data_IF_707337302575
#
_entry.id   IF_707337302575
#
_cell.length_a   1.000
_cell.length_b   1.000
_cell.length_c   1.000
_cell.angle_alpha   90.00
_cell.angle_beta   90.00
_cell.angle_gamma   90.00
#
_symmetry.space_group_name_H-M   'P 1'
#
loop_
_entity.id
_entity.type
_entity.pdbx_description
1 polymer ?
#
# COMPACT_ATOMS: atom_id res chain seq x y z
N UNK A 1 -37.66 -2.34 0.18
CA UNK A 1 -36.72 -1.04 1.42
C UNK A 1 -35.06 -2.10 0.41
N UNK A 2 -34.95 -0.77 -0.22
CA UNK A 2 -33.50 -1.12 -0.76
C UNK A 2 -32.42 -0.77 0.50
N UNK A 3 -31.45 -1.78 0.88
CA UNK A 3 -30.44 -1.63 1.99
C UNK A 3 -29.78 -0.75 1.27
N UNK A 4 -28.96 0.13 1.70
CA UNK A 4 -28.00 1.03 1.32
C UNK A 4 -26.81 -0.08 1.07
N UNK A 5 -26.07 -0.24 0.18
CA UNK A 5 -24.99 -0.42 0.03
C UNK A 5 -24.19 -0.50 1.35
N UNK A 6 -23.45 -1.47 1.83
CA UNK A 6 -22.68 -1.46 2.89
C UNK A 6 -21.43 -0.79 2.54
N UNK A 7 -21.08 0.34 3.28
CA UNK A 7 -19.65 0.91 3.16
C UNK A 7 -18.41 0.08 2.47
N UNK A 8 -17.30 0.03 1.84
CA UNK A 8 -16.23 -0.53 1.54
C UNK A 8 -15.52 -0.23 2.80
N UNK A 9 -14.10 -0.73 2.31
CA UNK A 9 -12.97 -0.61 3.60
C UNK A 9 -11.65 -0.21 2.66
N UNK A 10 -10.70 -0.08 3.22
CA UNK A 10 -9.56 0.41 2.88
C UNK A 10 -8.28 -0.68 3.06
N UNK A 11 -7.99 -1.73 2.66
CA UNK A 11 -6.97 -2.30 2.68
C UNK A 11 -5.73 -1.89 2.51
N UNK A 12 -4.88 -1.53 3.48
CA UNK A 12 -3.41 -0.64 3.37
C UNK A 12 -2.63 -2.13 3.52
N UNK A 13 -1.56 -2.40 2.84
CA UNK A 13 -0.25 -2.84 2.82
C UNK A 13 0.89 -1.88 3.21
N UNK A 14 1.61 -2.30 3.76
CA UNK A 14 3.24 -1.71 4.51
C UNK A 14 3.91 -2.72 4.39
N UNK A 15 5.09 -2.24 4.17
CA UNK A 15 6.15 -3.23 4.66
C UNK A 15 7.74 -2.77 4.19
N UNK A 16 8.57 -2.82 4.28
CA UNK A 16 9.85 -2.42 4.30
C UNK A 16 9.87 -2.75 2.80
N UNK A 17 11.12 -2.26 1.97
CA UNK A 17 11.02 -2.31 0.96
C UNK A 17 11.40 -3.92 0.56
N UNK A 18 10.83 -4.12 -0.24
CA UNK A 18 11.64 -5.67 -0.62
C UNK A 18 10.98 -7.27 -0.31
N UNK A 19 9.81 -6.70 0.69
CA UNK A 19 9.03 -7.87 1.63
C UNK A 19 8.04 -8.05 0.45
N UNK A 20 7.52 -8.09 -0.48
CA UNK A 20 6.70 -8.34 -1.48
C UNK A 20 5.33 -7.67 -1.88
N UNK A 21 5.43 -6.37 -1.02
CA UNK A 21 3.93 -5.72 -0.84
C UNK A 21 3.19 -5.74 -2.08
N UNK A 22 3.95 -5.11 -3.06
CA UNK A 22 3.39 -5.15 -4.67
C UNK A 22 2.86 -6.36 -5.39
N UNK A 23 3.83 -7.58 -4.88
CA UNK A 23 3.25 -8.75 -5.37
C UNK A 23 1.80 -9.13 -4.51
N UNK A 24 1.89 -9.09 -3.55
CA UNK A 24 0.10 -9.63 -3.08
C UNK A 24 -0.53 -8.59 -3.06
N UNK A 25 -0.55 -7.31 -3.52
CA UNK A 25 -1.46 -6.37 -3.94
C UNK A 25 -2.43 -6.82 -5.03
N UNK A 26 -1.60 -6.62 -6.15
CA UNK A 26 -1.57 -7.41 -7.39
C UNK A 26 -2.46 -8.85 -7.31
N UNK A 27 -2.02 -9.88 -6.50
CA UNK A 27 -2.78 -11.33 -6.50
C UNK A 27 -4.07 -10.98 -6.04
N UNK A 28 -3.87 -9.96 -4.26
CA UNK A 28 -5.40 -9.33 -3.97
C UNK A 28 -6.50 -9.07 -5.47
N UNK A 29 -6.29 -7.86 -5.68
CA UNK A 29 -7.06 -7.41 -7.07
C UNK A 29 -7.17 -8.42 -7.78
N UNK A 30 -6.22 -9.46 -8.47
CA UNK A 30 -6.62 -10.87 -9.45
C UNK A 30 -7.37 -11.54 -8.56
N UNK A 31 -7.69 -12.14 -7.40
CA UNK A 31 -8.18 -12.94 -6.92
C UNK A 31 -10.33 -12.37 -6.49
N UNK A 32 -10.03 -10.64 -6.14
CA UNK A 32 -11.38 -10.31 -5.80
C UNK A 32 -11.74 -9.08 -6.79
N UNK A 33 -12.59 -9.11 -7.43
CA UNK A 33 -13.09 -7.79 -8.13
C UNK A 33 -13.90 -6.52 -7.30
N UNK A 34 -13.88 -6.96 -6.33
CA UNK A 34 -14.78 -5.44 -5.25
C UNK A 34 -13.30 -4.89 -5.00
N UNK A 35 -12.12 -4.86 -5.13
CA UNK A 35 -11.08 -4.36 -4.77
C UNK A 35 -10.40 -3.31 -6.11
N UNK A 36 -10.34 -2.10 -5.48
CA UNK A 36 -9.80 -0.76 -6.55
C UNK A 36 -8.28 -0.63 -6.35
N UNK A 37 -7.44 -0.85 -6.87
CA UNK A 37 -6.43 -0.76 -6.40
C UNK A 37 -6.23 0.91 -6.63
N UNK A 38 -5.23 1.57 -5.66
CA UNK A 38 -4.83 2.83 -5.73
C UNK A 38 -3.57 2.98 -6.41
N UNK A 39 -3.54 3.89 -8.03
CA UNK A 39 -2.44 4.00 -8.26
C UNK A 39 -2.18 5.83 -7.84
N UNK A 40 -1.28 5.59 -6.94
CA UNK A 40 -0.01 6.99 -7.01
C UNK A 40 0.32 7.23 -7.52
N UNK A 41 0.14 8.50 -7.62
CA UNK A 41 1.29 9.61 -8.10
C UNK A 41 2.73 9.54 -7.51
N UNK A 42 3.89 9.70 -8.46
CA UNK A 42 5.32 9.79 -7.77
C UNK A 42 6.14 10.37 -9.19
N UNK A 43 7.28 10.95 -8.32
CA UNK A 43 8.00 11.59 -9.24
C UNK A 43 9.40 10.13 -9.35
N UNK A 44 9.06 9.41 -9.18
CA UNK A 44 10.34 8.19 -9.30
C UNK A 44 10.57 8.07 -11.00
N UNK A 45 11.33 7.82 -11.55
CA UNK A 45 11.29 7.31 -12.94
C UNK A 45 10.91 5.90 -13.11
N UNK A 46 10.23 5.64 -13.82
CA UNK A 46 9.37 4.02 -14.37
C UNK A 46 10.44 3.01 -14.50
N UNK A 47 10.37 2.00 -13.63
CA UNK A 47 10.94 1.12 -14.06
C UNK A 47 10.76 0.34 -15.44
N UNK A 48 11.68 -0.63 -16.28
CA UNK A 48 11.35 -1.00 -17.60
C UNK A 48 10.01 -2.03 -17.71
N UNK A 49 9.50 -2.30 -16.29
CA UNK A 49 8.31 -3.64 -16.58
C UNK A 49 7.35 -2.16 -15.83
N UNK A 50 7.01 -1.03 -15.74
CA UNK A 50 6.31 -0.63 -15.29
C UNK A 50 5.60 0.38 -16.54
N UNK A 51 3.72 0.43 -16.37
CA UNK A 51 3.52 0.81 -17.02
C UNK A 51 2.65 2.54 -16.32
N UNK A 52 2.80 3.45 -16.92
CA UNK A 52 1.97 4.56 -16.77
C UNK A 52 1.10 4.59 -16.47
N UNK A 53 0.15 5.34 -15.22
CA UNK A 53 -1.14 5.14 -15.11
C UNK A 53 -2.11 3.93 -14.79
N UNK A 54 -0.78 2.56 -14.52
CA UNK A 54 -1.17 1.42 -14.27
C UNK A 54 -0.63 0.92 -12.90
N UNK A 55 0.93 1.38 -12.78
CA UNK A 55 1.72 1.18 -11.76
C UNK A 55 1.42 2.36 -10.98
N UNK A 56 1.75 3.72 -11.70
CA UNK A 56 1.87 4.62 -10.95
C UNK A 56 1.56 5.96 -12.37
N UNK A 57 1.28 6.92 -11.63
CA UNK A 57 0.90 7.96 -12.30
C UNK A 57 2.29 8.68 -12.24
N UNK A 58 3.47 8.63 -12.89
CA UNK A 58 4.34 8.88 -13.14
C UNK A 58 4.73 10.75 -13.31
N UNK A 59 4.84 11.61 -12.89
CA UNK A 59 4.97 13.21 -12.50
C UNK A 59 5.94 13.76 -12.72
N UNK A 60 6.54 15.14 -12.92
CA UNK A 60 7.94 15.66 -12.48
C UNK A 60 7.19 16.16 -11.58
N UNK A 61 8.27 16.81 -10.55
CA UNK A 61 7.87 17.27 -9.43
C UNK A 61 7.38 18.80 -9.36
N UNK A 62 6.97 19.67 -10.11
CA UNK A 62 6.61 20.49 -10.30
C UNK A 62 5.04 20.20 -10.15
N UNK A 63 4.83 19.35 -11.32
CA UNK A 63 3.43 18.55 -10.92
C UNK A 63 2.92 18.30 -10.16
N UNK A 64 3.53 17.04 -9.39
CA UNK A 64 3.27 16.48 -8.17
C UNK A 64 3.40 17.82 -7.04
N UNK A 65 4.13 19.01 -7.56
CA UNK A 65 3.99 19.81 -5.80
C UNK A 65 2.96 20.86 -6.15
N UNK A 66 2.47 21.08 -7.79
CA UNK A 66 1.01 21.58 -7.95
C UNK A 66 0.24 20.65 -7.09
N UNK A 67 -0.25 19.71 -7.27
CA UNK A 67 -1.25 18.84 -6.88
C UNK A 67 -1.23 18.85 -5.19
N UNK A 68 0.20 18.80 -4.46
CA UNK A 68 -0.01 18.79 -2.93
C UNK A 68 -0.38 20.84 -2.48
N UNK A 69 0.06 21.50 -3.29
CA UNK A 69 -0.56 22.98 -3.12
C UNK A 69 -1.79 23.22 -3.29
N UNK A 70 -2.58 22.07 -3.98
CA UNK A 70 -4.26 22.58 -4.12
C UNK A 70 -4.33 21.30 -3.16
N UNK A 71 -4.04 20.66 -2.02
CA UNK A 71 -4.46 19.91 -1.44
C UNK A 71 -5.19 18.25 -2.01
N UNK A 72 -4.76 18.09 -2.83
CA UNK A 72 -5.63 16.90 -3.78
C UNK A 72 -5.37 15.71 -3.56
N UNK A 73 -4.03 15.46 -2.61
CA UNK A 73 -3.98 13.96 -2.31
C UNK A 73 -4.20 13.90 -0.31
N UNK A 74 -4.70 12.90 -0.68
CA UNK A 74 -5.21 11.72 1.30
C UNK A 74 -4.10 11.80 1.73
N UNK A 75 -2.79 11.31 1.17
CA UNK A 75 -1.63 10.98 1.66
C UNK A 75 -0.66 11.38 0.91
N UNK A 76 0.23 11.80 0.80
CA UNK A 76 1.86 12.26 0.48
C UNK A 76 2.93 11.62 1.18
N UNK A 77 3.98 11.21 0.99
CA UNK A 77 5.30 11.28 1.30
C UNK A 77 6.52 11.24 0.59
N UNK A 78 7.50 11.52 1.11
CA UNK A 78 9.21 11.55 0.08
C UNK A 78 9.65 10.66 0.92
N UNK A 79 10.00 9.54 -0.06
CA UNK A 79 10.78 8.21 0.31
C UNK A 79 12.24 7.88 -0.92
N UNK A 80 13.19 7.98 -0.49
CA UNK A 80 14.72 7.42 -1.23
C UNK A 80 14.83 8.69 -2.00
N UNK A 81 14.04 10.15 -2.25
CA UNK A 81 14.42 11.18 -2.71
C UNK A 81 12.93 11.24 -3.53
N UNK A 82 12.34 10.58 -3.87
CA UNK A 82 11.22 10.77 -4.90
C UNK A 82 10.01 10.81 -3.98
N UNK A 83 9.00 11.45 -4.35
CA UNK A 83 7.28 11.95 -4.22
C UNK A 83 6.57 11.00 -4.41
N UNK A 84 5.66 10.68 -3.61
CA UNK A 84 4.65 9.61 -3.55
C UNK A 84 3.58 10.10 -3.01
N UNK A 85 2.30 10.00 -3.66
CA UNK A 85 1.12 10.56 -2.88
C UNK A 85 -0.41 10.03 -3.67
N UNK A 86 -1.62 9.54 -2.78
CA UNK A 86 -2.62 8.98 -3.69
C UNK A 86 -3.69 10.21 -3.44
N UNK A 87 -4.22 10.43 -4.56
CA UNK A 87 -5.53 11.95 -4.85
C UNK A 87 -6.80 10.74 -3.51
N UNK A 88 -6.89 12.26 -3.16
CA UNK A 88 -8.84 11.85 -2.50
C UNK A 88 -10.02 11.49 -2.97
N UNK A 89 -9.76 12.39 -4.27
CA UNK A 89 -11.18 11.54 -5.20
C UNK A 89 -10.62 10.17 -5.84
N UNK A 90 -11.40 9.55 -5.94
CA UNK A 90 -12.27 8.86 -6.48
C UNK A 90 -13.05 8.08 -4.75
N UNK A 91 -12.04 8.25 -3.66
CA UNK A 91 -12.30 6.91 -2.36
C UNK A 91 -13.36 7.05 -1.89
N UNK A 92 -13.89 7.85 -1.64
CA UNK A 92 -14.78 8.69 -0.83
C UNK A 92 -16.35 7.61 -1.71
N UNK A 93 -16.69 7.78 -3.29
CA UNK A 93 -17.48 7.88 -3.88
C UNK A 93 -17.04 5.71 -3.88
N UNK A 94 -16.37 5.85 -3.83
CA UNK A 94 -16.33 3.36 -4.36
C UNK A 94 -15.96 3.14 -3.32
N UNK A 95 -16.04 3.78 -2.05
CA UNK A 95 -16.67 2.96 -0.15
C UNK A 95 -17.42 3.42 -0.09
N UNK A 96 -18.71 4.18 -0.63
CA UNK A 96 -19.77 4.84 -0.50
C UNK A 96 -20.94 3.83 -1.05
N UNK A 97 -19.91 3.06 -2.49
CA UNK A 97 -20.71 1.95 -3.35
C UNK A 97 -20.43 0.42 -2.96
N UNK A 98 -19.57 0.33 -1.55
CA UNK A 98 -19.48 -0.87 -1.62
C UNK A 98 -18.64 -1.61 -2.09
N UNK A 99 -17.73 -0.28 -2.20
CA UNK A 99 -16.26 -1.48 -3.20
C UNK A 99 -15.10 -1.12 -2.41
N UNK A 100 -13.97 -1.99 -2.28
CA UNK A 100 -13.20 -1.63 -0.95
C UNK A 100 -12.01 -0.94 -2.18
N UNK A 101 -10.90 -0.21 -1.52
CA UNK A 101 -9.84 0.12 -1.84
C UNK A 101 -8.48 -0.88 -1.03
N UNK A 102 -7.47 -0.88 -2.46
CA UNK A 102 -6.15 -1.48 -1.88
C UNK A 102 -5.42 -0.14 -1.52
N UNK A 103 -4.15 -0.35 -0.97
CA UNK A 103 -3.39 0.54 -1.11
C UNK A 103 -2.22 0.27 -1.13
N UNK A 104 -0.95 0.48 -1.79
CA UNK A 104 0.44 -0.02 -1.69
C UNK A 104 1.60 0.62 -1.36
N UNK A 105 1.39 1.34 0.43
CA UNK A 105 1.81 2.74 1.04
C UNK A 105 2.86 2.24 1.99
N UNK A 106 3.20 3.15 2.13
CA UNK A 106 4.33 3.33 3.38
C UNK A 106 3.71 3.39 4.53
N UNK A 107 4.40 3.74 5.41
CA UNK A 107 3.90 3.83 7.18
C UNK A 107 3.96 5.41 7.22
N UNK A 108 4.36 6.17 6.49
CA UNK A 108 3.91 7.54 6.65
C UNK A 108 2.71 8.26 5.86
N UNK A 109 2.51 7.25 4.98
CA UNK A 109 0.63 7.24 4.26
C UNK A 109 0.28 6.76 5.25
N UNK A 110 0.49 5.77 5.44
CA UNK A 110 -0.49 4.82 6.26
C UNK A 110 -1.31 5.67 7.79
N UNK A 111 0.19 6.56 8.30
CA UNK A 111 -0.57 7.64 9.43
C UNK A 111 -1.41 7.98 9.04
N UNK A 112 -1.18 9.12 7.49
CA UNK A 112 -1.99 10.07 7.62
C UNK A 112 -3.23 9.81 6.82
N UNK A 113 -3.55 8.62 6.62
CA UNK A 113 -4.78 7.35 5.75
C UNK A 113 -5.60 7.55 7.55
N UNK A 114 -4.91 7.19 8.12
CA UNK A 114 -5.16 6.70 9.61
C UNK A 114 -5.97 7.91 10.15
N UNK A 115 -5.20 8.98 10.02
CA UNK A 115 -5.91 10.46 10.53
C UNK A 115 -7.07 10.61 9.83
N UNK A 116 -7.39 10.08 8.77
CA UNK A 116 -8.60 11.26 8.20
C UNK A 116 -9.83 10.12 8.14
N UNK A 117 -9.17 8.98 7.51
CA UNK A 117 -10.34 7.84 7.83
C UNK A 117 -10.61 6.89 8.83
N UNK A 118 -10.00 7.22 9.89
CA UNK A 118 -10.15 5.94 10.64
C UNK A 118 -10.92 4.47 11.03
N UNK A 119 -12.29 4.74 10.49
CA UNK A 119 -12.97 3.52 10.67
C UNK A 119 -12.82 3.28 9.04
N UNK A 120 -12.34 3.39 8.29
CA UNK A 120 -12.84 2.69 6.85
C UNK A 120 -10.78 1.83 6.68
N UNK A 121 -9.96 1.85 7.49
CA UNK A 121 -8.86 0.87 7.35
C UNK A 121 -8.79 -0.14 7.77
N UNK A 122 -8.51 -0.92 7.17
CA UNK A 122 -7.29 -2.41 7.31
C UNK A 122 -6.25 -2.19 7.64
N UNK A 123 -5.19 -1.41 8.40
CA UNK A 123 -3.97 -1.78 7.96
C UNK A 123 -2.93 -3.04 8.21
N UNK A 124 -2.44 -3.31 7.22
CA UNK A 124 -1.70 -4.52 7.34
C UNK A 124 -0.30 -4.56 7.08
N UNK A 125 0.43 -4.52 8.08
CA UNK A 125 2.19 -5.01 7.55
C UNK A 125 2.71 -5.59 7.16
N UNK A 126 3.40 -6.02 6.18
CA UNK A 126 3.97 -7.37 6.06
C UNK A 126 5.59 -7.40 6.31
N UNK A 127 5.72 -8.40 6.80
CA UNK A 127 7.52 -8.62 7.39
C UNK A 127 7.72 -9.68 6.70
N UNK A 128 9.94 -9.20 6.09
CA UNK A 128 10.13 -10.21 5.57
C UNK A 128 10.62 -11.45 6.65
N UNK A 129 10.83 -12.58 6.28
CA UNK A 129 10.93 -13.74 6.79
C UNK A 129 12.45 -12.97 8.15
N UNK A 130 12.71 -12.76 7.70
CA UNK A 130 14.29 -12.20 8.10
C UNK A 130 15.24 -11.26 7.63
N UNK A 131 15.81 -10.95 8.15
CA UNK A 131 16.59 -9.15 7.57
C UNK A 131 18.00 -9.55 6.15
N UNK A 132 17.93 -10.97 6.93
CA UNK A 132 18.96 -11.46 5.27
C UNK A 132 18.07 -11.79 4.19
N UNK A 133 16.58 -12.36 4.53
CA UNK A 133 16.08 -12.86 3.40
C UNK A 133 15.60 -11.40 2.71
N UNK A 134 15.74 -10.46 3.13
CA UNK A 134 14.89 -9.20 2.86
C UNK A 134 16.02 -8.52 2.15
N UNK A 135 17.67 -8.71 2.26
CA UNK A 135 18.62 -8.25 1.82
C UNK A 135 18.97 -9.08 0.60
N UNK A 136 18.75 -10.42 0.43
CA UNK A 136 19.03 -11.25 -0.78
C UNK A 136 17.86 -10.44 -1.75
N UNK A 137 16.45 -10.68 -1.21
CA UNK A 137 15.34 -10.09 -2.38
C UNK A 137 15.61 -8.89 -3.11
N UNK A 138 16.25 -7.75 -1.91
CA UNK A 138 16.88 -6.70 -2.58
C UNK A 138 18.01 -6.44 -3.76
N UNK A 139 18.93 -7.48 -3.31
CA UNK A 139 20.28 -7.68 -4.41
C UNK A 139 19.80 -8.25 -5.37
N UNK A 140 18.93 -9.42 -5.62
CA UNK A 140 18.08 -10.14 -6.77
C UNK A 140 17.10 -8.55 -7.68
N UNK A 141 16.73 -7.89 -6.81
CA UNK A 141 16.03 -6.96 -7.45
C UNK A 141 16.95 -5.77 -8.20
N UNK A 142 17.83 -5.19 -7.46
CA UNK A 142 18.65 -4.49 -8.22
C UNK A 142 19.93 -4.70 -8.21
N UNK A 143 20.14 -5.22 -8.90
CA UNK A 143 21.05 -6.43 -9.27
C UNK A 143 22.75 -5.64 -9.92
N UNK A 144 22.14 -4.51 -10.52
CA UNK A 144 23.16 -3.34 -11.06
C UNK A 144 23.49 -2.29 -10.18
N UNK A 145 22.85 -2.18 -8.40
CA UNK A 145 22.96 -1.11 -7.88
C UNK A 145 23.02 -1.42 -6.61
N UNK A 146 24.73 -1.74 -6.07
CA UNK A 146 24.60 -1.76 -4.98
C UNK A 146 24.35 -0.85 -4.17
N UNK A 147 24.07 0.43 -4.24
CA UNK A 147 24.35 1.45 -3.22
C UNK A 147 22.85 1.83 -3.03
N UNK A 148 22.18 1.36 -3.77
CA UNK A 148 20.33 1.51 -3.54
C UNK A 148 20.19 0.30 -2.50
N UNK A 149 20.91 -0.86 -3.26
CA UNK A 149 20.46 -1.96 -1.73
C UNK A 149 21.25 -1.62 -0.43
N UNK A 150 22.13 -0.96 -0.78
CA UNK A 150 23.13 -0.29 1.05
C UNK A 150 21.68 0.60 1.54
N UNK A 151 21.35 1.55 0.71
CA UNK A 151 20.79 2.50 1.21
C UNK A 151 18.93 1.90 1.98
N UNK A 152 18.72 0.98 0.93
CA UNK A 152 17.46 0.23 1.44
C UNK A 152 17.44 -0.43 2.38
N UNK A 153 18.51 -1.38 2.67
CA UNK A 153 19.18 -1.80 4.08
C UNK A 153 18.72 -1.15 5.05
N UNK A 154 19.40 -0.13 5.09
CA UNK A 154 19.96 0.90 6.37
C UNK A 154 18.70 1.47 6.61
N UNK A 155 17.58 1.64 5.67
CA UNK A 155 16.21 1.84 5.74
C UNK A 155 14.99 0.94 6.67
N UNK A 156 15.55 -0.06 6.09
CA UNK A 156 14.59 -1.35 6.24
C UNK A 156 14.32 -1.32 8.17
N UNK A 157 15.34 -1.23 8.47
CA UNK A 157 15.47 -1.69 9.78
C UNK A 157 14.47 -0.48 10.60
N UNK A 158 14.54 1.15 10.12
CA UNK A 158 13.78 2.02 10.96
C UNK A 158 11.78 1.87 10.58
N UNK A 159 12.10 1.22 9.29
CA UNK A 159 10.66 0.75 8.61
C UNK A 159 9.91 -0.47 9.39
N UNK A 160 10.92 -1.11 9.42
CA UNK A 160 10.40 -2.05 10.02
C UNK A 160 10.16 -2.33 11.64
N UNK A 161 10.46 -1.01 12.09
CA UNK A 161 10.01 -0.59 13.79
C UNK A 161 8.63 0.05 13.80
N UNK A 162 7.99 0.52 12.66
CA UNK A 162 6.27 0.89 12.67
C UNK A 162 5.46 -0.43 12.49
N UNK A 163 6.44 -1.65 12.49
CA UNK A 163 4.80 -2.79 12.49
C UNK A 163 3.97 -2.79 14.04
N UNK A 164 4.31 -2.13 14.90
CA UNK A 164 3.48 -2.28 16.12
C UNK A 164 2.58 -0.78 15.77
N UNK A 165 2.87 -0.23 15.05
CA UNK A 165 1.28 0.82 14.39
C UNK A 165 0.47 -0.05 13.88
N UNK A 166 0.48 -1.05 13.62
CA UNK A 166 -0.38 -1.74 12.46
C UNK A 166 -1.36 -2.97 13.30
N UNK A 167 -2.39 -2.77 13.21
CA UNK A 167 -3.71 -3.84 13.55
C UNK A 167 -3.42 -5.31 13.13
N UNK A 168 -2.89 -5.38 11.80
CA UNK A 168 -2.72 -6.49 11.52
C UNK A 168 -0.93 -7.14 11.30
N UNK A 169 -0.21 -7.94 11.29
CA UNK A 169 1.10 -8.60 11.08
C UNK A 169 1.35 -9.28 10.24
N UNK A 170 1.44 -9.99 8.88
CA UNK A 170 1.78 -11.06 8.17
C UNK A 170 3.39 -10.96 7.88
N UNK A 171 3.91 -12.41 7.91
CA UNK A 171 5.33 -13.21 7.81
C UNK A 171 5.07 -13.38 6.36
N UNK A 172 5.79 -12.73 5.46
CA UNK A 172 5.92 -13.07 4.35
C UNK A 172 7.01 -14.14 4.01
N UNK A 173 6.77 -15.37 3.81
CA UNK A 173 7.88 -16.62 4.10
C UNK A 173 7.66 -17.49 2.90
N UNK A 174 6.61 -17.43 1.98
CA UNK A 174 6.17 -17.85 1.07
C UNK A 174 5.03 -16.79 0.33
N UNK A 175 4.27 -16.59 -0.86
CA UNK A 175 3.75 -15.55 -1.22
C UNK A 175 1.98 -15.99 -1.23
N UNK A 176 1.98 -17.50 -1.33
CA UNK A 176 0.81 -18.36 -0.97
C UNK A 176 0.12 -17.91 0.46
N UNK A 177 0.75 -18.53 1.22
CA UNK A 177 0.82 -18.41 2.69
C UNK A 177 0.38 -17.20 3.03
N UNK A 178 1.44 -16.23 2.84
CA UNK A 178 0.93 -14.48 3.05
C UNK A 178 -0.25 -14.15 2.61
N UNK A 179 -0.56 -14.38 1.31
CA UNK A 179 -1.77 -14.37 0.50
C UNK A 179 -3.15 -14.45 1.69
N UNK A 180 -2.99 -16.05 1.90
CA UNK A 180 -4.79 -16.66 2.46
C UNK A 180 -4.53 -16.10 3.81
N UNK A 181 -3.36 -15.54 5.04
CA UNK A 181 -3.93 -14.74 5.55
C UNK A 181 -4.52 -13.63 5.55
N UNK A 182 -3.79 -12.97 4.30
CA UNK A 182 -4.16 -11.66 4.38
C UNK A 182 -6.03 -11.47 3.87
N UNK A 183 -5.85 -12.81 3.03
CA UNK A 183 -7.77 -12.81 2.50
C UNK A 183 -8.59 -12.70 3.87
N UNK A 184 -8.14 -14.21 4.95
CA UNK A 184 -9.04 -14.66 6.60
C UNK A 184 -8.95 -13.03 7.02
N UNK A 185 -8.00 -11.87 6.91
CA UNK A 185 -8.30 -10.92 7.46
C UNK A 185 -9.27 -10.11 7.12
N UNK A 186 -9.17 -9.84 5.68
CA UNK A 186 -10.26 -9.13 4.76
C UNK A 186 -11.24 -9.70 4.74
N UNK A 187 -12.10 -10.79 5.03
CA UNK A 187 -13.22 -11.55 5.37
C UNK A 187 -13.67 -11.00 6.63
N UNK A 188 -12.99 -11.49 7.56
CA UNK A 188 -12.81 -10.76 9.62
C UNK A 188 -13.38 -9.33 9.02
N UNK A 189 -12.99 -8.66 8.32
CA UNK A 189 -13.41 -7.29 8.79
C UNK A 189 -14.57 -6.75 7.80
N UNK A 190 -15.10 -7.62 6.63
CA UNK A 190 -15.87 -7.23 5.86
C UNK A 190 -17.01 -7.48 6.51
N UNK A 191 -17.30 -9.00 7.63
CA UNK A 191 -18.24 -9.40 8.37
C UNK A 191 -18.38 -9.05 9.54
N UNK A 192 -17.44 -8.37 10.19
CA UNK A 192 -17.76 -7.35 11.51
C UNK A 192 -17.91 -6.00 10.54
N UNK A 193 -17.85 -5.11 10.00
CA UNK A 193 -18.45 -4.20 9.11
C UNK A 193 -19.72 -4.07 8.84
N UNK A 194 -20.34 -5.67 8.27
CA UNK A 194 -21.58 -5.90 7.95
C UNK A 194 -22.71 -6.39 9.09
N UNK A 195 -21.91 -6.25 10.42
CA UNK A 195 -22.70 -7.05 11.47
C UNK A 195 -22.75 -5.49 12.46
N UNK A 196 -22.50 -4.52 11.96
CA UNK A 196 -22.26 -3.61 13.14
C UNK A 196 -22.24 -2.24 12.72
N UNK A 197 -22.84 -2.10 10.88
CA UNK A 197 -23.51 -0.96 10.30
C UNK A 197 -24.71 -1.38 9.89
#
# INVERSE_FOLDING_TARGET
MISKPKRGLILILSSPSGAGKTTLAKKIQDSDSNFKISVSYTTRTPRSNEIDSVDYNFVDVNKFQELSSQNKFLEQAKVFGNYYGTLKEPIEDTLVQGKDYLFDIDWQGTEQVKQIMPLDIVPVFILPPSINDLEKRLKKREEKNKELVDQRMKMAKDQINHWKDYKYIVVNKDVENCFEQITKIIKIERELRSTFN
#
